data_IF_539700166022
#
_entry.id   IF_539700166022
#
_cell.length_a   1.000
_cell.length_b   1.000
_cell.length_c   1.000
_cell.angle_alpha   90.00
_cell.angle_beta   90.00
_cell.angle_gamma   90.00
#
_symmetry.space_group_name_H-M   'P 1'
#
loop_
_entity.id
_entity.type
_entity.pdbx_description
1 polymer ?
#
# COMPACT_ATOMS: atom_id res chain seq x y z
N UNK A 1 -10.29 -8.56 11.80
CA UNK A 1 -10.41 -7.28 11.11
C UNK A 1 -9.38 -6.33 11.22
N UNK A 2 -8.37 -6.03 10.42
CA UNK A 2 -7.12 -5.22 10.41
C UNK A 2 -7.58 -3.99 9.90
N UNK A 3 -6.79 -3.07 11.01
CA UNK A 3 -7.26 -1.54 11.05
C UNK A 3 -7.44 -1.18 9.42
N UNK A 4 -6.63 -1.45 8.61
CA UNK A 4 -6.80 -1.13 7.37
C UNK A 4 -8.37 -1.12 6.68
N UNK A 5 -9.03 -1.98 7.15
CA UNK A 5 -10.26 -2.17 7.18
C UNK A 5 -11.66 -1.40 7.44
N UNK A 6 -10.74 -0.83 9.16
CA UNK A 6 -11.59 0.35 9.45
C UNK A 6 -11.62 1.69 8.97
N UNK A 7 -10.09 1.45 8.64
CA UNK A 7 -9.85 3.25 8.02
C UNK A 7 -10.64 3.01 6.53
N UNK A 8 -10.64 2.22 5.63
CA UNK A 8 -11.49 2.09 4.62
C UNK A 8 -13.18 2.15 4.66
N UNK A 9 -13.42 1.68 5.60
CA UNK A 9 -14.75 1.48 6.18
C UNK A 9 -15.25 3.48 6.93
N UNK A 10 -14.27 3.72 7.18
CA UNK A 10 -14.70 4.89 7.59
C UNK A 10 -14.55 6.20 6.78
N UNK A 11 -13.44 6.05 5.51
CA UNK A 11 -13.94 7.06 4.16
C UNK A 11 -15.34 6.52 3.96
N UNK A 12 -15.36 5.31 3.59
CA UNK A 12 -16.72 4.97 3.01
C UNK A 12 -18.22 5.78 3.15
N UNK A 13 -18.37 5.85 4.89
CA UNK A 13 -19.58 6.23 5.21
C UNK A 13 -19.59 7.80 5.09
N UNK A 14 -18.47 9.00 4.62
CA UNK A 14 -18.93 10.09 5.01
C UNK A 14 -18.97 11.03 3.69
N UNK A 15 -20.08 11.11 3.47
CA UNK A 15 -20.35 12.19 2.37
C UNK A 15 -19.67 13.27 1.70
N UNK A 16 -19.17 13.28 0.75
CA UNK A 16 -18.19 14.00 0.55
C UNK A 16 -16.58 13.54 -0.35
N UNK A 17 -15.99 14.64 -0.50
CA UNK A 17 -14.69 14.43 -1.70
C UNK A 17 -13.60 13.84 -0.29
N UNK A 18 -12.36 13.41 0.27
CA UNK A 18 -11.92 12.66 1.46
C UNK A 18 -10.73 12.53 0.48
N UNK A 19 -9.57 13.52 1.32
CA UNK A 19 -8.29 13.15 0.83
C UNK A 19 -7.31 12.20 2.33
N UNK A 20 -7.18 11.56 1.63
CA UNK A 20 -5.73 10.30 2.57
C UNK A 20 -4.37 9.96 1.92
N UNK A 21 -3.62 10.51 3.29
CA UNK A 21 -2.37 10.10 3.21
C UNK A 21 -1.92 8.44 3.41
N UNK A 22 -1.72 7.92 2.49
CA UNK A 22 -0.82 6.33 2.46
C UNK A 22 0.08 6.57 3.80
N UNK A 23 0.78 7.99 4.38
CA UNK A 23 1.79 8.06 5.28
C UNK A 23 1.43 7.62 6.60
N UNK A 24 -0.39 7.90 7.34
CA UNK A 24 -0.74 7.50 8.01
C UNK A 24 -0.94 6.19 8.30
N UNK A 25 -0.04 5.47 7.35
CA UNK A 25 -0.61 3.70 7.13
C UNK A 25 0.98 3.29 8.07
N UNK A 26 2.13 3.84 7.86
CA UNK A 26 3.19 3.25 7.91
C UNK A 26 3.76 2.92 9.07
N UNK A 27 3.15 3.54 10.25
CA UNK A 27 3.34 3.44 11.86
C UNK A 27 3.01 1.93 11.86
N UNK A 28 1.67 1.73 11.30
CA UNK A 28 0.99 0.05 11.65
C UNK A 28 1.66 -1.14 10.97
N UNK A 29 2.84 -0.35 10.07
CA UNK A 29 3.99 -1.90 9.28
C UNK A 29 4.78 -2.29 10.14
N UNK A 30 5.58 -0.89 11.08
CA UNK A 30 6.38 -1.54 12.13
C UNK A 30 5.73 -2.43 13.39
N UNK A 31 4.54 -2.41 13.89
CA UNK A 31 3.59 -3.16 14.28
C UNK A 31 3.63 -4.41 13.39
N UNK A 32 3.23 -4.88 12.66
CA UNK A 32 3.20 -5.84 11.83
C UNK A 32 4.57 -6.67 11.79
N UNK A 33 5.73 -6.12 11.74
CA UNK A 33 6.76 -6.24 11.60
C UNK A 33 7.25 -6.59 12.44
N UNK A 34 6.92 -6.39 13.92
CA UNK A 34 7.33 -7.02 15.13
C UNK A 34 6.07 -8.15 15.04
N UNK A 35 4.94 -8.04 15.27
CA UNK A 35 4.49 -9.24 15.08
C UNK A 35 4.24 -10.41 14.75
N UNK A 36 4.86 -10.51 13.39
CA UNK A 36 5.45 -11.27 12.21
C UNK A 36 6.60 -11.72 13.03
N UNK A 37 7.56 -10.75 12.89
CA UNK A 37 8.73 -11.63 13.68
C UNK A 37 8.93 -12.45 14.90
N UNK A 38 8.27 -12.40 15.96
CA UNK A 38 7.73 -13.15 17.28
C UNK A 38 7.05 -14.16 16.71
N UNK A 39 6.22 -14.00 15.54
CA UNK A 39 5.43 -15.19 14.92
C UNK A 39 6.50 -16.26 14.85
N UNK A 40 7.54 -15.67 13.61
CA UNK A 40 8.32 -16.62 12.89
C UNK A 40 9.40 -17.22 13.98
N UNK A 41 10.21 -16.57 15.10
CA UNK A 41 10.57 -16.73 16.23
C UNK A 41 9.78 -17.75 16.85
N UNK A 42 8.70 -17.91 16.96
CA UNK A 42 8.20 -18.98 17.92
C UNK A 42 7.94 -20.43 17.47
N UNK A 43 7.66 -20.17 16.21
CA UNK A 43 7.44 -21.39 15.01
C UNK A 43 9.11 -22.12 14.55
N UNK A 44 9.73 -21.48 14.90
CA UNK A 44 11.70 -21.99 14.32
C UNK A 44 12.05 -22.49 15.89
N UNK A 45 11.65 -22.11 17.31
CA UNK A 45 11.95 -22.83 18.53
C UNK A 45 10.84 -23.91 18.50
N UNK A 46 9.43 -23.91 18.21
CA UNK A 46 8.99 -25.14 18.24
C UNK A 46 9.12 -26.59 17.31
N UNK A 47 10.03 -26.06 16.22
CA UNK A 47 10.30 -27.23 15.33
C UNK A 47 11.63 -27.42 15.88
N UNK A 48 12.56 -27.04 17.14
CA UNK A 48 13.72 -26.83 17.52
C UNK A 48 14.74 -26.64 16.86
N UNK A 49 14.55 -25.82 15.84
CA UNK A 49 15.75 -25.36 15.56
C UNK A 49 15.80 -24.12 16.01
N UNK A 50 17.87 -24.31 16.28
CA UNK A 50 18.70 -23.34 15.99
C UNK A 50 18.53 -22.57 15.26
N UNK A 51 17.19 -20.84 15.36
CA UNK A 51 17.33 -20.21 13.98
C UNK A 51 18.37 -18.96 14.19
N UNK A 52 18.67 -18.99 12.87
CA UNK A 52 19.25 -17.56 12.96
C UNK A 52 18.61 -16.50 12.83
N UNK A 53 19.27 -15.42 13.26
CA UNK A 53 18.44 -13.94 13.71
C UNK A 53 18.21 -13.66 12.08
N UNK A 54 19.25 -13.73 11.24
CA UNK A 54 19.06 -12.83 10.28
C UNK A 54 18.02 -13.69 9.58
N UNK A 55 17.82 -14.97 8.97
CA UNK A 55 17.30 -15.77 8.64
C UNK A 55 16.03 -15.69 8.96
N UNK A 56 15.29 -15.26 10.57
CA UNK A 56 14.12 -15.15 10.98
C UNK A 56 13.65 -13.67 10.37
N UNK A 57 14.36 -12.67 10.10
CA UNK A 57 14.22 -11.40 9.60
C UNK A 57 13.86 -11.23 8.76
N UNK A 58 14.44 -12.36 7.40
CA UNK A 58 14.52 -12.34 6.15
C UNK A 58 13.02 -12.72 5.68
N UNK A 59 12.56 -14.44 6.34
CA UNK A 59 11.12 -14.44 6.42
C UNK A 59 10.15 -13.60 6.98
N UNK A 60 10.17 -13.15 8.13
CA UNK A 60 9.49 -11.82 8.57
C UNK A 60 8.87 -10.85 7.57
N UNK A 61 10.27 -10.17 6.50
CA UNK A 61 10.40 -9.23 5.78
C UNK A 61 9.50 -9.71 4.39
N UNK A 62 9.75 -11.29 4.07
CA UNK A 62 8.28 -12.22 3.07
C UNK A 62 6.88 -11.71 3.51
N UNK A 63 6.57 -12.48 4.62
CA UNK A 63 5.84 -12.28 5.09
C UNK A 63 4.86 -10.99 5.44
N UNK A 64 5.42 -10.22 5.71
CA UNK A 64 5.69 -8.39 5.76
C UNK A 64 5.04 -7.68 4.37
N UNK A 65 5.40 -8.23 3.37
CA UNK A 65 5.36 -8.27 1.87
C UNK A 65 4.48 -8.34 2.07
N UNK A 66 3.78 -9.03 1.42
CA UNK A 66 2.71 -10.54 1.35
C UNK A 66 1.51 -9.51 2.24
N UNK A 67 1.59 -9.62 3.60
CA UNK A 67 0.40 -8.65 4.12
C UNK A 67 0.43 -7.24 3.78
N UNK A 68 1.16 -6.74 3.58
CA UNK A 68 1.11 -5.51 2.64
C UNK A 68 0.21 -5.46 1.36
N UNK A 69 0.47 -6.49 0.45
CA UNK A 69 -0.15 -6.76 -0.96
C UNK A 69 -1.44 -6.85 -0.34
N UNK A 70 -1.79 -8.13 0.29
CA UNK A 70 -3.18 -8.24 1.15
C UNK A 70 -3.98 -7.41 1.28
N UNK A 71 -3.19 -6.27 2.13
CA UNK A 71 -4.35 -4.81 2.71
C UNK A 71 -4.49 -4.27 1.58
N UNK A 72 -3.40 -4.04 1.16
CA UNK A 72 -3.84 -3.54 -0.26
C UNK A 72 -4.84 -3.23 -1.26
N UNK A 73 -4.56 -4.74 -1.77
CA UNK A 73 -5.80 -5.22 -2.87
C UNK A 73 -7.56 -5.48 -1.91
N UNK A 74 -7.24 -5.38 -0.25
CA UNK A 74 -8.26 -5.39 0.83
C UNK A 74 -9.01 -4.13 0.40
N UNK A 75 -8.56 -2.84 0.74
CA UNK A 75 -8.63 -1.53 -0.18
C UNK A 75 -9.02 -1.00 -1.06
N UNK A 76 -8.60 -1.65 -2.19
CA UNK A 76 -8.73 -1.49 -3.58
C UNK A 76 -9.90 -2.21 -3.64
N UNK A 77 -10.03 -3.32 -3.52
CA UNK A 77 -11.67 -4.15 -3.64
C UNK A 77 -12.44 -3.12 -2.98
N UNK A 78 -12.36 -2.82 -1.17
CA UNK A 78 -14.08 -2.50 -0.64
C UNK A 78 -13.73 -1.17 -1.63
N UNK A 79 -13.27 0.02 -1.98
CA UNK A 79 -13.53 1.14 -2.67
C UNK A 79 -14.43 0.72 -3.57
N UNK A 80 -13.83 -0.56 -4.80
CA UNK A 80 -14.42 -0.39 -5.77
C UNK A 80 -16.05 -0.81 -5.53
N UNK A 81 -15.88 -1.84 -4.80
CA UNK A 81 -17.34 -2.25 -4.30
C UNK A 81 -18.43 -1.39 -3.56
N UNK A 82 -17.86 -0.32 -2.72
CA UNK A 82 -18.83 0.76 -2.45
C UNK A 82 -19.45 1.64 -3.35
N UNK A 83 -18.26 1.89 -4.38
CA UNK A 83 -18.87 2.71 -5.86
C UNK A 83 -20.49 2.15 -6.30
N UNK A 84 -20.19 0.73 -6.06
CA UNK A 84 -21.33 -0.38 -6.83
C UNK A 84 -22.61 -0.28 -5.94
N UNK A 85 -22.57 -0.07 -4.90
CA UNK A 85 -23.51 -0.12 -3.85
C UNK A 85 -24.24 0.71 -3.48
N UNK A 86 -23.90 1.99 -3.55
CA UNK A 86 -24.47 3.66 -3.10
C UNK A 86 -24.84 4.31 -4.58
N UNK A 87 -25.24 4.04 -5.80
CA UNK A 87 -25.43 4.60 -6.84
C UNK A 87 -24.40 6.45 -7.00
N UNK A 88 -22.88 6.42 -5.83
CA UNK A 88 -22.67 7.70 -5.70
C UNK A 88 -21.02 7.54 -5.50
N UNK A 89 -20.16 7.24 -6.22
CA UNK A 89 -18.77 7.40 -5.97
C UNK A 89 -18.42 8.28 -4.76
N UNK A 90 -17.70 7.70 -3.73
CA UNK A 90 -16.84 8.53 -2.71
C UNK A 90 -15.70 8.77 -3.76
N UNK A 91 -15.89 10.13 -3.83
CA UNK A 91 -14.26 10.83 -4.47
C UNK A 91 -13.23 10.71 -3.45
N UNK A 92 -12.52 9.73 -3.34
CA UNK A 92 -11.21 9.32 -2.75
C UNK A 92 -10.41 9.98 -3.50
N UNK A 93 -9.25 10.99 -2.37
CA UNK A 93 -7.84 11.31 -3.27
C UNK A 93 -6.61 10.49 -2.36
N UNK A 94 -6.06 9.76 -2.78
CA UNK A 94 -4.60 8.96 -2.20
C UNK A 94 -3.33 9.55 -2.43
N UNK A 95 -3.19 10.23 -1.32
CA UNK A 95 -1.95 11.06 -1.50
C UNK A 95 -0.54 9.85 -1.20
N UNK A 96 0.20 10.04 -2.18
CA UNK A 96 1.58 8.87 -2.06
C UNK A 96 2.98 10.44 -1.57
N UNK A 97 2.64 10.58 -0.42
CA UNK A 97 4.06 11.69 -0.14
C UNK A 97 4.93 10.97 0.60
N UNK A 98 6.03 10.41 0.33
CA UNK A 98 6.93 9.86 0.69
C UNK A 98 7.44 11.23 2.64
N UNK A 99 7.38 12.12 1.87
CA UNK A 99 8.54 13.83 2.98
C UNK A 99 7.29 13.26 4.30
N UNK A 100 5.95 12.50 4.65
CA UNK A 100 5.10 13.16 5.19
C UNK A 100 5.70 11.36 6.36
N UNK A 101 6.54 11.16 6.12
CA UNK A 101 7.03 9.95 7.21
C UNK A 101 7.97 10.53 8.14
N UNK A 102 8.12 10.33 9.48
CA UNK A 102 8.80 10.77 10.52
C UNK A 102 10.14 10.21 10.92
N UNK A 103 10.44 9.15 9.96
CA UNK A 103 11.80 8.91 10.17
C UNK A 103 12.33 8.31 8.97
N UNK A 104 13.17 7.19 8.67
CA UNK A 104 14.06 7.07 7.57
C UNK A 104 13.14 5.35 7.41
N UNK A 105 12.81 4.54 8.33
CA UNK A 105 11.85 3.42 8.72
C UNK A 105 10.73 3.69 8.32
N UNK A 106 9.74 4.49 8.55
CA UNK A 106 8.58 4.61 8.27
C UNK A 106 8.62 5.18 6.71
N UNK A 107 9.76 5.85 6.63
CA UNK A 107 9.76 6.16 5.13
C UNK A 107 9.74 5.10 4.19
N UNK A 108 10.74 4.47 4.49
CA UNK A 108 11.25 3.12 3.76
C UNK A 108 9.54 1.88 3.85
N UNK A 109 8.80 1.82 4.78
CA UNK A 109 7.75 1.06 4.97
C UNK A 109 6.16 1.80 4.15
N UNK A 110 6.36 3.09 4.51
CA UNK A 110 5.48 4.22 3.38
C UNK A 110 5.77 3.89 1.70
N UNK A 111 7.31 3.52 1.61
CA UNK A 111 8.04 3.05 -0.05
C UNK A 111 7.08 1.78 -0.35
N UNK A 112 7.07 0.90 0.51
CA UNK A 112 6.63 -0.73 0.06
C UNK A 112 5.09 -0.29 -0.07
N UNK A 113 4.55 0.69 0.75
CA UNK A 113 2.90 1.12 0.67
C UNK A 113 2.76 1.31 -1.08
N UNK A 114 3.72 2.71 -1.03
CA UNK A 114 3.42 3.21 -2.48
C UNK A 114 3.61 1.94 -3.95
N UNK A 115 4.63 1.58 -3.44
CA UNK A 115 4.90 0.52 -4.56
C UNK A 115 4.26 -0.32 -4.78
N UNK A 116 3.07 -1.29 -4.05
CA UNK A 116 2.59 -2.21 -4.31
C UNK A 116 0.96 -1.68 -4.30
N UNK A 117 0.83 -0.31 -4.14
CA UNK A 117 -0.51 0.64 -4.60
C UNK A 117 -0.37 0.61 -6.03
N UNK A 118 0.78 1.21 -6.88
CA UNK A 118 0.78 1.44 -8.09
C UNK A 118 1.26 0.27 -8.73
N UNK A 119 1.75 -0.92 -8.29
CA UNK A 119 1.58 -2.24 -8.77
C UNK A 119 0.32 -2.65 -9.21
N UNK A 120 -0.51 -2.62 -7.65
CA UNK A 120 -1.97 -3.77 -8.04
C UNK A 120 -2.92 -1.86 -9.16
N UNK A 121 -2.56 -1.15 -9.38
CA UNK A 121 -3.27 -0.26 -9.80
C UNK A 121 -2.80 -0.61 -11.54
N UNK A 122 -1.46 -0.81 -11.76
CA UNK A 122 -1.07 -1.37 -13.02
C UNK A 122 -1.88 -2.56 -13.73
N UNK A 123 -1.96 -3.67 -12.79
CA UNK A 123 -2.41 -4.65 -12.80
C UNK A 123 -4.38 -5.04 -13.00
N UNK A 124 -4.38 -3.96 -12.65
CA UNK A 124 -6.25 -3.56 -12.56
C UNK A 124 -7.16 -4.68 -11.32
N UNK A 125 -8.16 -4.47 -11.01
CA UNK A 125 -8.71 -4.99 -10.30
C UNK A 125 -10.10 -6.15 -11.23
N UNK A 126 -9.90 -7.54 -11.08
CA UNK A 126 -11.25 -8.26 -12.07
C UNK A 126 -12.74 -8.28 -10.79
N UNK A 127 -13.49 -7.70 -11.84
CA UNK A 127 -14.96 -7.76 -11.91
C UNK A 127 -15.69 -9.00 -11.23
N UNK A 128 -17.10 -9.14 -11.44
CA UNK A 128 -17.63 -10.04 -11.03
C UNK A 128 -17.60 -11.35 -12.38
N UNK A 129 -17.33 -11.09 -13.21
CA UNK A 129 -17.43 -11.77 -14.57
C UNK A 129 -15.70 -12.16 -15.01
N UNK A 130 -14.88 -11.76 -14.07
CA UNK A 130 -13.45 -12.65 -13.93
C UNK A 130 -12.46 -11.88 -14.87
N UNK A 131 -13.51 -10.46 -15.80
CA UNK A 131 -12.64 -9.60 -16.26
C UNK A 131 -11.70 -8.09 -15.76
N UNK A 132 -10.28 -7.92 -15.95
CA UNK A 132 -9.98 -7.55 -15.97
C UNK A 132 -10.64 -5.61 -16.12
N UNK A 133 -10.46 -4.81 -14.82
CA UNK A 133 -10.59 -3.57 -15.05
C UNK A 133 -10.00 -2.74 -14.58
N UNK A 134 -9.84 -1.39 -15.10
CA UNK A 134 -9.03 -0.42 -14.49
C UNK A 134 -10.17 0.38 -13.30
N UNK A 135 -9.84 0.15 -12.47
CA UNK A 135 -10.61 1.20 -11.21
C UNK A 135 -10.46 2.57 -11.36
N UNK A 136 -11.35 3.46 -11.43
CA UNK A 136 -11.65 5.05 -11.40
C UNK A 136 -10.75 5.50 -10.36
N UNK A 137 -11.33 5.03 -8.87
CA UNK A 137 -10.64 5.34 -7.88
C UNK A 137 -10.43 3.92 -7.15
N UNK A 138 -9.84 4.72 -6.33
CA UNK A 138 -9.46 6.45 -5.88
C UNK A 138 -8.48 7.10 -6.57
N UNK A 139 -8.76 8.65 -6.70
CA UNK A 139 -7.54 8.86 -7.51
C UNK A 139 -5.97 8.93 -6.90
N UNK A 140 -4.87 9.12 -7.32
CA UNK A 140 -3.75 9.08 -6.69
C UNK A 140 -2.80 10.04 -6.99
N UNK A 141 -2.43 10.42 -6.24
CA UNK A 141 -1.52 11.83 -6.55
C UNK A 141 -0.09 11.39 -5.88
N UNK A 142 0.72 11.40 -6.60
CA UNK A 142 2.26 11.37 -6.30
C UNK A 142 3.21 12.45 -6.14
N UNK A 143 3.52 12.37 -4.83
CA UNK A 143 4.48 13.73 -4.66
C UNK A 143 5.57 13.68 -5.06
N UNK A 144 6.41 14.44 -6.31
CA UNK A 144 7.84 14.43 -6.12
C UNK A 144 8.51 15.47 -5.29
N UNK A 145 9.82 14.35 -5.22
CA UNK A 145 10.63 15.31 -4.39
C UNK A 145 12.44 14.78 -4.06
N UNK A 146 12.81 16.04 -3.58
CA UNK A 146 14.72 15.58 -4.22
C UNK A 146 15.04 14.21 -3.78
N UNK A 147 14.19 13.14 -3.11
CA UNK A 147 14.77 11.74 -3.18
C UNK A 147 13.61 10.88 -4.02
N UNK A 148 13.41 11.61 -4.69
CA UNK A 148 12.75 10.29 -5.43
C UNK A 148 12.37 11.55 -7.27
N UNK A 149 13.19 12.19 -7.59
CA UNK A 149 12.97 13.00 -8.57
C UNK A 149 13.58 13.11 -9.75
N UNK A 150 15.44 12.04 -9.50
CA UNK A 150 16.03 12.37 -10.37
C UNK A 150 16.47 10.59 -10.17
N UNK A 151 17.33 10.59 -11.31
CA UNK A 151 18.04 9.34 -11.38
C UNK A 151 19.19 9.02 -10.57
N UNK A 152 19.30 8.26 -9.71
CA UNK A 152 20.30 7.49 -8.53
C UNK A 152 19.82 8.47 -7.14
N UNK A 153 18.59 8.89 -6.93
CA UNK A 153 18.08 9.17 -6.17
C UNK A 153 17.70 7.73 -5.06
N UNK A 154 17.11 7.52 -4.00
CA UNK A 154 16.86 6.38 -3.07
C UNK A 154 14.99 5.94 -3.47
N UNK A 155 14.40 6.84 -3.72
CA UNK A 155 13.35 6.24 -4.00
C UNK A 155 12.86 6.76 -5.90
N UNK A 156 13.99 6.83 -6.38
CA UNK A 156 13.46 7.02 -8.35
C UNK A 156 12.86 5.91 -8.27
N UNK A 157 13.07 5.10 -7.98
CA UNK A 157 12.28 3.38 -8.75
C UNK A 157 10.88 3.70 -8.68
N UNK A 158 10.46 4.17 -7.58
CA UNK A 158 9.09 4.27 -7.50
C UNK A 158 8.66 5.04 -8.51
N UNK A 159 9.33 6.68 -8.85
CA UNK A 159 9.11 7.36 -9.37
C UNK A 159 9.28 6.51 -11.30
N UNK A 160 9.99 5.98 -11.38
CA UNK A 160 9.99 4.91 -12.70
C UNK A 160 8.53 3.98 -12.39
N UNK A 161 8.07 3.55 -11.27
CA UNK A 161 7.00 2.47 -11.15
C UNK A 161 5.70 3.58 -11.63
N UNK A 162 5.57 4.65 -11.18
CA UNK A 162 4.40 5.77 -11.28
C UNK A 162 4.28 6.07 -12.56
N UNK A 163 5.55 6.38 -12.90
CA UNK A 163 5.71 6.83 -14.82
C UNK A 163 4.88 5.15 -15.46
N UNK A 164 5.15 4.25 -15.30
CA UNK A 164 4.77 2.87 -15.31
C UNK A 164 3.20 2.59 -15.48
N UNK A 165 3.15 2.85 -14.56
CA UNK A 165 1.30 3.22 -14.19
C UNK A 165 0.71 4.09 -15.12
N UNK A 166 1.09 5.83 -15.02
CA UNK A 166 0.34 6.58 -15.36
C UNK A 166 0.48 5.92 -16.91
N UNK A 167 1.50 5.70 -17.33
CA UNK A 167 1.33 5.07 -19.33
C UNK A 167 0.10 4.05 -19.61
N UNK A 168 0.28 3.19 -18.58
CA UNK A 168 -0.72 2.25 -18.59
C UNK A 168 -2.37 2.58 -18.01
N UNK A 169 -2.45 3.76 -16.95
CA UNK A 169 -3.89 3.48 -16.62
C UNK A 169 -4.40 5.23 -16.54
N UNK A 170 -3.24 6.28 -17.26
CA UNK A 170 -3.31 7.31 -16.77
C UNK A 170 -3.68 8.52 -15.25
N UNK A 171 -2.68 7.15 -14.37
CA UNK A 171 -2.64 7.53 -12.92
C UNK A 171 -1.25 7.58 -12.29
N UNK A 172 -0.93 7.78 -11.55
CA UNK A 172 -1.10 8.95 -10.78
C UNK A 172 -0.95 9.90 -11.46
N UNK A 173 -1.70 11.50 -10.42
CA UNK A 173 -1.56 12.65 -11.28
C UNK A 173 0.23 13.40 -10.21
N UNK A 174 0.49 13.64 -10.52
CA UNK A 174 1.91 14.52 -10.21
C UNK A 174 1.71 15.86 -9.44
N UNK A 175 2.72 16.19 -8.42
CA UNK A 175 2.33 17.15 -7.54
C UNK A 175 4.01 17.43 -7.03
#
# INVERSE_FOLDING_TARGET
SSDLQIIAQVASSQYGGQSISLAHLAPFVQISREKIRASVQKEAEAFGATADQEQINKIAEERLRDEIRRGVQTIQYQVVTLLTTNGQAPFVTVFMYLGEAKNAQEKADLAMIIEETLRQRIQGVKNEKGVWITPAFPKLIYVLEEDNIHEGAPYWYLTELAAKCTAKRMVPDYI
#
